data_IF_483890664452
#
_entry.id   IF_483890664452
#
_cell.length_a   1.000
_cell.length_b   1.000
_cell.length_c   1.000
_cell.angle_alpha   90.00
_cell.angle_beta   90.00
_cell.angle_gamma   90.00
#
_symmetry.space_group_name_H-M   'P 1'
#
loop_
_entity.id
_entity.type
_entity.pdbx_description
1 polymer ?
#
# COMPACT_ATOMS: atom_id res chain seq x y z
N UNK A 1 -29.64 -4.60 -8.20
CA UNK A 1 -28.71 -4.56 -8.76
C UNK A 1 -27.35 -4.90 -8.16
N UNK A 2 -26.83 -6.04 -8.43
CA UNK A 2 -25.81 -6.14 -7.09
C UNK A 2 -24.13 -6.05 -7.79
N UNK A 3 -23.40 -4.91 -7.02
CA UNK A 3 -22.23 -4.45 -7.01
C UNK A 3 -21.14 -4.98 -6.10
N UNK A 4 -20.21 -5.43 -6.69
CA UNK A 4 -18.76 -6.50 -6.31
C UNK A 4 -17.82 -5.58 -6.00
N UNK A 5 -17.08 -5.26 -4.61
CA UNK A 5 -16.01 -4.19 -4.74
C UNK A 5 -15.27 -4.98 -4.05
N UNK A 6 -13.97 -5.20 -5.14
CA UNK A 6 -12.63 -6.34 -4.66
C UNK A 6 -11.79 -5.46 -3.80
N UNK A 7 -11.49 -5.75 -2.38
CA UNK A 7 -10.69 -4.73 -1.62
C UNK A 7 -10.92 -3.48 -0.48
N UNK A 8 -11.50 -3.68 0.63
CA UNK A 8 -11.97 -2.73 1.60
C UNK A 8 -11.06 -2.14 2.93
N UNK A 9 -10.10 -0.97 1.95
CA UNK A 9 -9.54 -0.11 2.10
C UNK A 9 -9.68 0.86 2.25
N UNK A 10 -9.36 1.77 1.92
CA UNK A 10 -9.92 3.69 2.02
C UNK A 10 -10.72 3.64 0.61
N UNK A 11 -10.25 3.31 -0.15
CA UNK A 11 -11.02 3.13 -1.56
C UNK A 11 -12.38 2.29 -1.76
N UNK A 12 -12.10 0.96 -1.37
CA UNK A 12 -12.95 0.16 -1.28
C UNK A 12 -13.82 0.61 -0.24
N UNK A 13 -13.75 0.46 0.91
CA UNK A 13 -14.79 1.81 2.06
C UNK A 13 -15.62 2.55 1.83
N UNK A 14 -15.11 3.46 1.34
CA UNK A 14 -15.71 4.85 0.92
C UNK A 14 -16.69 4.49 -0.43
N UNK A 15 -16.35 3.45 -1.36
CA UNK A 15 -17.10 2.92 -2.71
C UNK A 15 -18.50 2.14 -2.19
N UNK A 16 -18.20 1.44 -1.43
CA UNK A 16 -19.52 0.66 -0.84
C UNK A 16 -20.42 1.39 0.63
N UNK A 17 -19.90 2.37 1.31
CA UNK A 17 -20.61 3.34 1.77
C UNK A 17 -21.70 3.83 0.63
N UNK A 18 -20.95 4.62 -0.36
CA UNK A 18 -21.48 5.54 -0.71
C UNK A 18 -22.52 4.76 -1.67
N UNK A 19 -22.18 3.79 -2.29
CA UNK A 19 -23.45 3.25 -2.81
C UNK A 19 -24.77 2.77 -2.26
N UNK A 20 -24.28 2.26 -0.83
CA UNK A 20 -25.68 2.02 0.18
C UNK A 20 -26.29 3.81 0.36
N UNK A 21 -25.85 4.91 0.53
CA UNK A 21 -25.64 5.86 0.85
C UNK A 21 -26.73 6.42 -0.04
N UNK A 22 -26.15 6.11 -1.56
CA UNK A 22 -27.34 6.61 -2.83
C UNK A 22 -28.26 5.75 -3.26
N UNK A 23 -28.03 4.83 -3.21
CA UNK A 23 -29.43 3.60 -3.20
C UNK A 23 -29.43 2.41 -2.32
N UNK A 24 -30.25 2.49 -1.20
CA UNK A 24 -30.10 1.50 0.25
C UNK A 24 -30.75 0.05 -0.96
N UNK A 25 -31.72 0.54 -1.64
CA UNK A 25 -31.59 -1.16 -2.28
C UNK A 25 -30.72 -1.86 -3.29
N UNK A 26 -29.70 -1.12 -3.68
CA UNK A 26 -28.55 -1.98 -4.54
C UNK A 26 -27.82 -2.62 -3.34
N UNK A 27 -27.62 -4.10 -3.88
CA UNK A 27 -26.59 -5.28 -3.15
C UNK A 27 -25.55 -4.75 -3.26
N UNK A 28 -24.79 -4.59 -1.99
CA UNK A 28 -23.42 -4.21 -2.23
C UNK A 28 -22.73 -4.96 -1.40
N UNK A 29 -21.75 -6.04 -1.90
CA UNK A 29 -20.85 -7.02 -1.71
C UNK A 29 -19.31 -6.20 -1.68
N UNK A 30 -18.72 -6.82 -0.14
CA UNK A 30 -16.88 -6.80 -0.45
C UNK A 30 -16.39 -7.59 0.04
N UNK A 31 -15.30 -8.28 -0.63
CA UNK A 31 -14.33 -8.93 -0.59
C UNK A 31 -13.20 -8.77 -0.25
N UNK A 32 -12.22 -9.05 1.19
CA UNK A 32 -11.03 -8.74 1.29
C UNK A 32 -10.05 -9.77 1.63
N UNK A 33 -8.98 -9.69 0.97
CA UNK A 33 -8.20 -10.81 1.85
C UNK A 33 -7.48 -10.53 2.93
N UNK A 34 -7.43 -9.49 3.63
CA UNK A 34 -6.71 -9.00 4.76
C UNK A 34 -8.14 -9.05 5.79
N UNK A 35 -8.05 -9.08 7.45
CA UNK A 35 -8.81 -9.18 8.48
C UNK A 35 -9.80 -7.61 9.08
N UNK A 36 -8.62 -6.71 8.29
CA UNK A 36 -8.97 -5.44 9.10
C UNK A 36 -9.79 -4.60 7.40
N UNK A 37 -10.00 -3.36 7.84
CA UNK A 37 -10.29 -2.20 6.85
C UNK A 37 -10.07 -0.91 7.34
N UNK A 38 -9.87 0.21 6.53
CA UNK A 38 -10.04 1.29 6.59
C UNK A 38 -8.37 2.04 7.18
N UNK A 39 -7.60 0.90 7.56
CA UNK A 39 -6.16 1.19 8.26
C UNK A 39 -4.89 2.52 7.64
N UNK A 40 -5.47 3.27 8.16
CA UNK A 40 -4.15 4.48 7.42
C UNK A 40 -2.79 4.27 7.67
N UNK A 41 -2.59 3.70 6.44
CA UNK A 41 -0.97 2.90 7.00
C UNK A 41 -0.04 4.39 7.04
N UNK A 42 -0.12 5.27 6.40
CA UNK A 42 0.85 6.44 7.08
C UNK A 42 0.75 6.65 8.23
N UNK A 43 0.17 6.40 8.94
CA UNK A 43 0.25 6.31 10.21
C UNK A 43 1.36 5.34 10.98
N UNK A 44 1.68 4.29 9.93
CA UNK A 44 2.70 3.45 10.79
C UNK A 44 3.95 3.81 11.49
N UNK A 45 4.71 4.78 10.68
CA UNK A 45 5.89 5.45 11.42
C UNK A 45 5.50 6.07 12.46
N UNK A 46 4.30 6.74 12.69
CA UNK A 46 3.85 7.24 14.02
C UNK A 46 3.78 6.65 15.38
N UNK A 47 3.24 5.60 14.61
CA UNK A 47 3.30 4.50 15.43
C UNK A 47 4.33 3.52 15.91
N UNK A 48 4.88 3.23 15.48
CA UNK A 48 6.16 2.83 15.64
C UNK A 48 7.36 3.76 16.21
N UNK A 49 7.58 4.79 16.00
CA UNK A 49 7.72 5.94 16.40
C UNK A 49 7.05 6.18 17.83
N UNK A 50 6.01 5.50 18.41
CA UNK A 50 5.10 6.03 19.95
C UNK A 50 4.21 7.06 20.14
N UNK A 51 4.35 7.82 18.76
CA UNK A 51 3.57 8.78 19.00
C UNK A 51 1.45 8.40 18.92
N UNK A 52 1.51 7.87 18.15
CA UNK A 52 0.60 7.05 17.96
C UNK A 52 0.70 5.95 19.17
N UNK A 53 -0.05 6.10 19.94
CA UNK A 53 0.23 5.47 21.29
C UNK A 53 -1.13 3.78 21.19
N UNK A 54 -2.23 4.21 21.06
CA UNK A 54 -3.30 3.09 20.70
C UNK A 54 -3.49 2.82 18.86
N UNK A 55 -3.15 1.83 18.51
CA UNK A 55 -3.37 1.69 16.76
C UNK A 55 -4.90 1.08 16.77
N UNK A 56 -5.94 1.66 17.63
CA UNK A 56 -7.07 1.97 17.09
C UNK A 56 -7.54 2.73 16.36
N UNK A 57 -6.75 3.72 17.08
CA UNK A 57 -6.84 5.89 16.02
C UNK A 57 -6.24 5.93 14.62
N UNK A 58 -5.69 4.39 14.23
CA UNK A 58 -5.59 4.41 12.92
C UNK A 58 -6.34 3.50 12.27
N UNK A 59 -7.47 3.61 12.57
CA UNK A 59 -8.77 2.48 11.77
C UNK A 59 -10.30 3.61 11.70
N UNK A 60 -10.71 4.12 10.81
CA UNK A 60 -11.74 5.29 11.06
C UNK A 60 -13.42 4.13 10.58
N UNK A 61 -13.13 3.15 10.12
CA UNK A 61 -14.43 2.12 9.96
C UNK A 61 -13.71 0.50 10.79
N UNK A 62 -15.30 -0.13 10.58
CA UNK A 62 -14.54 -1.46 10.69
C UNK A 62 -15.63 -2.47 10.08
N UNK A 63 -15.72 -3.97 9.87
CA UNK A 63 -16.54 -4.56 8.80
C UNK A 63 -17.68 -4.57 9.60
N UNK A 64 -17.52 -4.33 11.29
CA UNK A 64 -19.37 -4.45 11.72
C UNK A 64 -20.19 -3.17 11.33
N UNK A 65 -19.61 -2.13 11.45
CA UNK A 65 -20.47 -0.91 11.01
C UNK A 65 -20.68 -0.82 10.03
N UNK A 66 -19.53 -1.42 8.69
CA UNK A 66 -20.24 -1.61 7.75
C UNK A 66 -21.35 -2.40 7.25
N UNK A 67 -21.55 -3.84 7.71
CA UNK A 67 -22.93 -4.49 7.93
C UNK A 67 -23.95 -4.46 8.29
N UNK A 68 -23.59 -3.10 9.14
CA UNK A 68 -24.88 -2.21 9.96
C UNK A 68 -25.48 -1.18 9.03
N UNK A 69 -24.33 -0.90 8.17
CA UNK A 69 -25.00 -0.16 7.00
C UNK A 69 -25.84 -1.07 5.87
N UNK A 70 -25.63 -2.70 5.94
CA UNK A 70 -26.42 -3.15 5.21
C UNK A 70 -25.44 -3.82 3.48
N UNK A 71 -24.12 -3.68 4.03
CA UNK A 71 -22.96 -4.42 2.86
C UNK A 71 -22.69 -5.39 3.38
N UNK A 72 -22.50 -6.22 2.69
CA UNK A 72 -22.60 -8.04 3.01
C UNK A 72 -20.76 -7.81 3.14
N UNK A 73 -20.11 -7.96 3.94
CA UNK A 73 -18.59 -7.77 4.23
C UNK A 73 -18.10 -9.28 4.69
N UNK A 74 -17.51 -9.59 3.37
CA UNK A 74 -16.33 -10.79 3.28
C UNK A 74 -14.81 -10.36 4.07
N UNK A 75 -14.44 -10.90 5.50
CA UNK A 75 -13.06 -10.51 5.35
C UNK A 75 -12.38 -11.85 5.28
N UNK A 76 -11.13 -11.66 4.74
CA UNK A 76 -10.17 -12.84 4.85
C UNK A 76 -10.56 -14.01 3.57
N UNK A 77 -11.53 -13.37 2.21
CA UNK A 77 -11.61 -13.77 0.95
C UNK A 77 -10.57 -13.43 0.34
N UNK A 78 -10.40 -13.93 -0.48
CA UNK A 78 -9.93 -13.62 -1.83
C UNK A 78 -10.39 -13.61 -3.01
N UNK A 79 -10.44 -13.10 -4.16
CA UNK A 79 -10.95 -13.21 -5.35
C UNK A 79 -9.53 -13.48 -6.16
N UNK A 80 -9.45 -15.03 -6.70
CA UNK A 80 -8.62 -15.35 -7.30
C UNK A 80 -8.67 -15.65 -8.85
N UNK A 81 -9.80 -15.88 -9.70
CA UNK A 81 -10.40 -15.40 -10.75
C UNK A 81 -11.88 -14.70 -10.87
N UNK A 82 -11.65 -13.89 -12.18
CA UNK A 82 -12.55 -13.53 -12.95
C UNK A 82 -12.93 -14.27 -14.09
N UNK A 83 -14.08 -14.47 -14.87
CA UNK A 83 -14.94 -14.77 -15.65
C UNK A 83 -15.67 -13.22 -16.36
N UNK A 84 -14.67 -12.84 -16.88
CA UNK A 84 -15.07 -11.52 -17.59
C UNK A 84 -16.43 -11.62 -18.49
N UNK A 85 -16.22 -12.65 -18.89
CA UNK A 85 -17.23 -12.65 -20.49
C UNK A 85 -19.08 -13.66 -19.40
N UNK A 86 -18.59 -14.21 -17.93
CA UNK A 86 -20.23 -14.70 -17.62
C UNK A 86 -20.00 -13.30 -16.12
N UNK A 87 -19.31 -12.44 -16.02
CA UNK A 87 -19.70 -11.33 -14.71
C UNK A 87 -19.84 -12.41 -13.66
N UNK A 88 -18.84 -13.38 -13.68
CA UNK A 88 -18.33 -14.23 -12.40
C UNK A 88 -17.39 -13.85 -11.69
N UNK A 89 -17.04 -14.15 -10.11
CA UNK A 89 -15.78 -14.17 -10.07
C UNK A 89 -15.29 -15.13 -9.19
N UNK A 90 -14.27 -16.30 -8.43
CA UNK A 90 -13.93 -17.60 -7.99
C UNK A 90 -13.22 -16.66 -6.64
N UNK A 91 -14.50 -16.82 -6.05
CA UNK A 91 -13.52 -16.33 -4.28
C UNK A 91 -13.01 -17.49 -3.33
N UNK A 92 -12.11 -17.33 -2.58
CA UNK A 92 -11.47 -18.53 -1.76
C UNK A 92 -11.47 -17.96 -0.61
N UNK A 93 -11.88 -18.39 0.20
CA UNK A 93 -11.92 -18.48 1.99
C UNK A 93 -10.66 -18.88 2.35
N UNK A 94 -9.95 -17.38 2.93
CA UNK A 94 -8.53 -18.13 3.05
C UNK A 94 -8.13 -18.93 4.36
N UNK A 95 -9.14 -19.00 5.52
CA UNK A 95 -8.88 -19.51 6.60
C UNK A 95 -9.40 -21.44 6.01
N UNK A 96 -10.31 -21.83 5.14
CA UNK A 96 -11.12 -22.70 4.64
C UNK A 96 -9.73 -23.81 3.68
N UNK A 97 -9.61 -22.65 3.09
CA UNK A 97 -8.88 -22.62 1.39
C UNK A 97 -10.63 -23.21 0.58
N UNK A 98 -11.60 -22.96 1.12
CA UNK A 98 -12.95 -23.25 -0.08
C UNK A 98 -13.07 -22.29 -0.99
N UNK A 99 -13.26 -22.57 -2.24
CA UNK A 99 -14.04 -21.59 -3.30
C UNK A 99 -15.01 -21.94 -3.96
N UNK A 100 -15.69 -20.55 -3.46
CA UNK A 100 -17.41 -20.49 -4.15
C UNK A 100 -17.37 -19.71 -5.52
N UNK A 101 -18.57 -19.87 -6.31
CA UNK A 101 -18.58 -18.29 -7.01
C UNK A 101 -19.81 -16.97 -6.62
N UNK A 102 -18.96 -16.12 -7.18
CA UNK A 102 -19.96 -14.99 -7.26
C UNK A 102 -19.98 -14.47 -8.13
N UNK A 103 -21.52 -13.44 -8.51
CA UNK A 103 -21.42 -13.19 -9.98
C UNK A 103 -21.73 -11.56 -9.36
N UNK A 104 -21.90 -10.76 -10.57
CA UNK A 104 -21.90 -8.95 -10.15
C UNK A 104 -22.71 -8.13 -11.47
N UNK A 105 -23.55 -7.40 -11.30
CA UNK A 105 -23.82 -6.72 -12.44
C UNK A 105 -22.80 -5.29 -12.74
N UNK A 106 -22.40 -4.91 -11.53
CA UNK A 106 -20.79 -4.02 -11.44
C UNK A 106 -19.97 -4.37 -10.65
N UNK A 107 -18.71 -4.09 -10.86
CA UNK A 107 -17.49 -4.33 -10.65
C UNK A 107 -16.72 -3.33 -10.24
N UNK A 108 -16.23 -3.38 -9.05
CA UNK A 108 -15.46 -1.80 -8.37
C UNK A 108 -13.72 -2.76 -8.11
N UNK A 109 -13.11 -2.23 -8.60
CA UNK A 109 -11.25 -3.12 -8.23
C UNK A 109 -11.03 -2.12 -7.39
N UNK A 110 -10.58 -2.33 -6.09
CA UNK A 110 -10.00 -1.62 -4.84
C UNK A 110 -8.90 -2.30 -4.02
N UNK A 111 -7.80 -2.83 -4.92
CA UNK A 111 -6.90 -3.86 -4.94
C UNK A 111 -5.91 -3.73 -4.01
N UNK A 112 -6.13 -2.25 -4.47
CA UNK A 112 -4.67 -1.06 -3.91
C UNK A 112 -3.26 -1.38 -4.22
N UNK A 113 -2.34 -1.47 -3.29
CA UNK A 113 -0.72 -1.65 -3.60
C UNK A 113 0.03 -2.90 -2.95
N UNK A 114 0.44 -3.27 -3.08
CA UNK A 114 1.54 -3.57 -2.60
C UNK A 114 3.27 -4.09 -2.87
N UNK A 115 4.23 -3.61 -1.56
CA UNK A 115 5.19 -3.50 -1.85
C UNK A 115 6.23 -4.32 -2.89
N UNK A 116 7.08 -3.62 -3.42
CA UNK A 116 8.38 -3.70 -4.44
C UNK A 116 9.04 -4.69 -3.68
N UNK A 117 9.21 -5.83 -4.31
CA UNK A 117 9.75 -7.15 -3.65
C UNK A 117 10.84 -7.05 -4.99
N UNK A 118 12.10 -6.71 -4.85
CA UNK A 118 13.24 -6.76 -6.00
C UNK A 118 13.77 -8.03 -5.78
N UNK A 119 14.26 -8.32 -6.47
CA UNK A 119 15.15 -9.67 -7.01
C UNK A 119 16.61 -9.46 -6.23
N UNK A 120 16.39 -9.46 -5.05
CA UNK A 120 17.73 -9.49 -4.13
C UNK A 120 17.79 -10.70 -3.56
N UNK A 121 19.01 -11.74 -3.21
CA UNK A 121 19.43 -12.51 -3.00
C UNK A 121 19.01 -12.54 -1.63
N UNK A 122 18.63 -13.60 -1.12
CA UNK A 122 18.64 -13.83 0.54
C UNK A 122 17.29 -12.39 1.17
N UNK A 123 16.56 -12.19 -0.15
CA UNK A 123 15.26 -11.15 0.64
C UNK A 123 14.09 -12.30 0.98
N UNK A 124 13.70 -13.52 0.18
CA UNK A 124 12.74 -14.34 0.11
C UNK A 124 13.05 -15.53 0.69
N UNK A 125 12.18 -16.40 1.61
CA UNK A 125 12.25 -17.57 2.30
C UNK A 125 12.07 -18.60 1.20
N UNK A 126 13.11 -19.36 0.79
CA UNK A 126 12.86 -20.33 -0.31
C UNK A 126 11.82 -21.12 -0.02
N UNK A 127 10.96 -20.81 -1.35
CA UNK A 127 9.78 -21.75 -1.26
C UNK A 127 8.57 -20.94 -1.23
N UNK A 128 8.75 -19.92 -1.01
CA UNK A 128 7.55 -18.78 -0.13
C UNK A 128 7.47 -17.92 -1.38
N UNK A 129 6.27 -17.16 -1.58
CA UNK A 129 5.60 -16.09 -2.71
C UNK A 129 6.00 -15.03 -1.83
N UNK A 130 5.48 -14.78 -0.75
CA UNK A 130 5.48 -13.67 0.25
C UNK A 130 6.45 -13.57 1.86
N UNK A 131 7.21 -15.06 1.83
CA UNK A 131 7.71 -14.73 2.61
C UNK A 131 8.66 -14.17 2.88
N UNK A 132 9.17 -13.25 3.69
CA UNK A 132 11.00 -12.57 4.08
C UNK A 132 12.21 -13.30 4.58
N UNK A 133 12.81 -13.14 4.31
CA UNK A 133 14.15 -13.80 5.51
C UNK A 133 13.56 -13.07 6.78
N UNK A 134 13.93 -13.88 7.47
CA UNK A 134 13.62 -13.17 9.22
C UNK A 134 14.29 -12.41 9.69
N UNK A 135 13.72 -11.32 10.40
CA UNK A 135 14.50 -9.84 10.62
C UNK A 135 14.21 -8.86 9.29
N UNK A 136 13.51 -9.52 7.92
CA UNK A 136 13.38 -8.52 6.96
C UNK A 136 11.58 -7.70 7.23
N UNK A 137 11.28 -7.13 7.30
CA UNK A 137 9.68 -6.63 6.61
C UNK A 137 9.56 -5.34 5.77
N UNK A 138 8.69 -5.49 5.32
CA UNK A 138 7.78 -4.51 5.01
C UNK A 138 7.01 -3.48 5.95
N UNK A 139 6.72 -2.09 5.61
CA UNK A 139 5.77 -1.17 5.77
C UNK A 139 4.60 -0.61 5.78
N UNK A 140 3.37 -1.49 5.75
CA UNK A 140 2.30 -1.57 4.11
C UNK A 140 1.09 -1.75 5.28
N UNK A 141 0.69 -3.08 6.07
CA UNK A 141 -0.63 -3.20 6.36
C UNK A 141 0.14 -3.50 8.14
N UNK A 142 -1.61 -3.25 9.05
CA UNK A 142 -1.23 -3.10 10.13
C UNK A 142 -0.65 -4.05 10.91
N UNK A 143 -1.06 -5.47 10.31
CA UNK A 143 0.28 -6.68 10.85
C UNK A 143 1.60 -6.33 10.78
N UNK A 144 2.12 -5.83 9.61
CA UNK A 144 3.21 -5.58 9.65
C UNK A 144 4.10 -4.59 10.64
N UNK A 145 2.81 -3.41 10.45
CA UNK A 145 3.68 -2.35 11.57
C UNK A 145 3.66 -3.00 12.77
N UNK A 146 2.83 -4.06 13.62
CA UNK A 146 2.86 -4.84 14.70
C UNK A 146 4.26 -5.40 14.70
N UNK A 147 4.57 -6.04 13.53
CA UNK A 147 5.64 -7.18 13.94
C UNK A 147 7.11 -6.16 13.76
N UNK A 148 6.94 -5.25 13.38
CA UNK A 148 8.14 -4.22 13.60
C UNK A 148 8.16 -3.72 14.71
N UNK A 149 7.10 -3.38 15.11
CA UNK A 149 7.18 -2.62 16.65
C UNK A 149 7.62 -3.65 17.69
N UNK A 150 6.83 -5.30 17.62
CA UNK A 150 7.66 -6.14 18.08
C UNK A 150 8.63 -6.91 17.90
N UNK A 151 9.36 -6.65 17.39
CA UNK A 151 10.67 -6.95 16.68
C UNK A 151 12.03 -6.02 17.16
N UNK A 152 11.20 -4.35 17.38
CA UNK A 152 12.64 -3.42 18.36
C UNK A 152 12.55 -3.62 19.20
N UNK A 153 11.56 -3.87 20.38
CA UNK A 153 11.07 -4.17 21.49
C UNK A 153 12.15 -4.99 21.88
N UNK A 154 12.80 -5.72 20.80
CA UNK A 154 14.07 -7.07 21.49
C UNK A 154 15.30 -6.11 21.79
N UNK A 155 15.68 -6.77 22.65
CA UNK A 155 16.97 -6.10 23.37
C UNK A 155 18.40 -6.48 22.33
N UNK A 156 18.18 -7.38 21.62
CA UNK A 156 19.13 -7.91 20.32
C UNK A 156 19.51 -7.20 19.36
N UNK A 157 18.06 -6.93 19.00
CA UNK A 157 17.81 -5.89 17.88
C UNK A 157 18.20 -4.55 18.35
N UNK A 158 19.54 -4.20 17.91
CA UNK A 158 20.42 -2.71 17.85
C UNK A 158 20.38 -2.04 16.71
N UNK A 159 20.91 -3.07 15.67
CA UNK A 159 21.05 -2.44 14.41
C UNK A 159 19.75 -2.14 13.25
N UNK A 160 19.04 -0.81 12.91
CA UNK A 160 18.40 -1.04 11.82
C UNK A 160 18.73 -0.55 10.64
N UNK A 161 18.42 -1.34 9.52
CA UNK A 161 18.74 -0.77 8.17
C UNK A 161 17.47 -0.56 7.47
N UNK A 162 17.58 0.87 6.89
CA UNK A 162 16.48 1.07 6.32
C UNK A 162 16.74 1.08 5.17
N UNK A 163 15.89 0.24 3.39
CA UNK A 163 16.39 0.41 2.55
C UNK A 163 15.24 0.99 1.58
N UNK A 164 15.55 2.42 1.17
CA UNK A 164 14.98 2.74 0.40
C UNK A 164 14.48 4.21 0.83
N UNK A 165 14.64 5.44 0.61
CA UNK A 165 14.64 7.05 1.41
C UNK A 165 13.91 7.54 0.88
N UNK A 166 12.29 7.07 0.17
CA UNK A 166 11.15 8.07 0.18
C UNK A 166 10.48 8.19 1.47
N UNK A 167 9.43 8.63 1.11
CA UNK A 167 8.45 8.65 2.60
C UNK A 167 8.33 8.46 3.55
N UNK A 168 7.84 6.46 3.31
CA UNK A 168 8.38 5.77 4.30
C UNK A 168 9.42 5.61 5.00
N UNK A 169 10.72 5.19 4.38
CA UNK A 169 11.85 5.03 4.42
C UNK A 169 12.43 6.30 5.41
N UNK A 170 12.15 7.76 5.45
CA UNK A 170 12.38 8.51 5.87
C UNK A 170 11.85 9.13 7.45
N UNK A 171 10.79 8.64 7.58
CA UNK A 171 9.87 8.70 8.60
C UNK A 171 9.96 7.71 8.89
N UNK A 172 10.26 6.37 8.79
CA UNK A 172 11.10 5.16 9.71
C UNK A 172 12.01 5.23 10.29
N UNK A 173 13.11 5.73 9.81
CA UNK A 173 14.63 6.00 10.78
C UNK A 173 14.11 7.36 11.33
N UNK A 174 13.32 8.07 12.07
CA UNK A 174 13.26 8.75 12.98
C UNK A 174 12.20 7.73 13.81
N UNK A 175 11.16 7.28 13.12
CA UNK A 175 10.76 6.05 14.31
C UNK A 175 12.00 5.42 15.57
N UNK A 176 12.73 4.56 14.47
CA UNK A 176 14.00 3.79 14.76
C UNK A 176 15.13 4.59 16.12
N UNK A 177 14.91 6.21 15.43
CA UNK A 177 15.97 6.67 16.42
C UNK A 177 15.51 7.07 17.70
N UNK A 178 14.15 7.23 17.99
CA UNK A 178 13.34 7.79 19.02
C UNK A 178 13.59 6.41 20.21
N UNK A 179 13.50 4.98 19.39
CA UNK A 179 13.54 3.91 19.91
C UNK A 179 15.08 3.45 20.59
N UNK A 180 16.21 4.86 20.12
CA UNK A 180 17.70 4.24 20.75
C UNK A 180 18.18 3.12 19.91
N UNK A 181 17.84 3.41 18.75
CA UNK A 181 18.39 2.06 17.69
C UNK A 181 19.66 3.19 16.93
N UNK A 182 20.47 1.82 16.52
CA UNK A 182 21.69 2.55 15.12
C UNK A 182 21.11 2.21 13.96
N UNK A 183 21.40 3.46 13.69
CA UNK A 183 20.27 3.42 12.13
C UNK A 183 20.78 3.71 11.03
N UNK A 184 20.47 2.88 9.92
CA UNK A 184 21.20 2.81 8.48
C UNK A 184 20.12 3.21 7.59
N UNK A 185 20.28 4.57 6.96
CA UNK A 185 19.41 4.67 5.70
C UNK A 185 20.08 4.16 4.32
N UNK A 186 19.63 3.29 3.72
CA UNK A 186 20.33 3.21 2.53
C UNK A 186 19.28 3.46 0.86
N UNK A 187 19.78 4.30 0.00
CA UNK A 187 19.06 4.79 -1.24
C UNK A 187 19.66 4.70 -2.20
N UNK A 188 19.45 4.19 -3.21
CA UNK A 188 20.26 3.88 -4.58
C UNK A 188 20.06 5.14 -5.65
N UNK A 189 19.27 5.86 -5.42
CA UNK A 189 19.21 7.36 -5.64
C UNK A 189 20.54 8.40 -5.61
N UNK A 190 20.67 9.11 -5.55
CA UNK A 190 21.64 10.04 -5.05
C UNK A 190 21.48 10.87 -4.58
N UNK A 191 19.96 10.84 -3.94
CA UNK A 191 19.36 12.20 -2.97
C UNK A 191 18.47 11.19 -2.41
N UNK A 192 18.14 11.80 -1.04
CA UNK A 192 16.37 11.46 -0.59
C UNK A 192 15.36 11.67 -1.25
N UNK A 193 14.31 11.00 -1.15
CA UNK A 193 13.00 11.70 -1.55
C UNK A 193 13.29 12.33 -3.39
N UNK A 194 14.15 11.76 -3.88
CA UNK A 194 14.47 12.86 -5.18
C UNK A 194 13.38 12.86 -6.27
N UNK A 195 12.34 11.62 -6.35
CA UNK A 195 11.22 11.39 -6.55
C UNK A 195 10.26 12.72 -6.60
N UNK A 196 10.21 13.41 -5.54
CA UNK A 196 9.36 14.30 -4.59
C UNK A 196 9.80 15.72 -4.61
N UNK A 197 10.99 16.14 -4.02
CA UNK A 197 11.22 17.62 -3.77
C UNK A 197 12.48 17.50 -5.01
N UNK A 198 12.61 18.87 -4.78
CA UNK A 198 14.06 19.42 -5.50
C UNK A 198 15.25 19.30 -4.41
N UNK A 199 16.46 19.41 -5.39
CA UNK A 199 17.82 19.38 -4.66
C UNK A 199 17.81 20.18 -3.12
N UNK A 200 17.36 21.67 -3.37
CA UNK A 200 17.11 22.64 -1.86
C UNK A 200 16.74 21.84 -1.03
N UNK A 201 15.26 21.07 -1.30
CA UNK A 201 14.84 20.23 0.20
C UNK A 201 15.53 19.35 0.54
N UNK A 202 15.84 18.45 -0.65
CA UNK A 202 16.30 17.71 0.00
C UNK A 202 17.96 17.42 0.86
N UNK A 203 17.98 18.60 0.14
CA UNK A 203 19.71 18.98 1.09
C UNK A 203 19.66 19.16 2.27
N UNK A 204 18.63 20.11 2.65
CA UNK A 204 18.81 20.14 4.14
C UNK A 204 18.00 19.18 4.52
N UNK A 205 17.15 18.58 4.22
CA UNK A 205 16.76 17.11 4.99
C UNK A 205 17.38 16.13 5.05
N UNK A 206 18.25 15.81 4.52
CA UNK A 206 19.80 15.20 4.23
C UNK A 206 20.94 15.37 5.25
N UNK A 207 20.50 16.92 5.35
CA UNK A 207 21.52 17.62 6.86
C UNK A 207 21.00 17.27 8.45
N UNK A 208 19.70 17.65 8.36
CA UNK A 208 19.05 16.83 9.39
C UNK A 208 19.11 15.01 9.69
N UNK A 209 19.07 14.41 8.77
CA UNK A 209 18.85 13.26 8.92
C UNK A 209 20.49 12.82 9.28
N UNK A 210 21.76 13.60 9.00
CA UNK A 210 22.86 13.12 9.52
C UNK A 210 22.87 13.82 10.81
N UNK A 211 22.68 15.13 11.16
CA UNK A 211 22.87 15.60 12.37
C UNK A 211 22.04 14.88 13.55
N UNK A 212 20.70 14.43 13.42
CA UNK A 212 20.59 13.07 13.99
C UNK A 212 21.04 11.76 14.38
N UNK A 213 22.26 11.88 13.86
CA UNK A 213 23.32 10.77 13.98
C UNK A 213 22.40 9.22 12.78
N UNK A 214 22.14 9.59 11.78
CA UNK A 214 21.93 8.74 10.77
C UNK A 214 22.95 8.06 10.30
N UNK A 215 23.45 6.79 10.08
CA UNK A 215 24.07 6.42 8.86
C UNK A 215 23.64 6.44 7.44
N UNK A 216 23.77 7.41 6.86
CA UNK A 216 23.31 7.75 5.15
C UNK A 216 24.12 7.23 4.35
N UNK A 217 23.69 6.39 3.66
CA UNK A 217 24.10 5.88 2.19
C UNK A 217 23.09 6.20 0.87
N UNK A 218 23.77 7.09 0.67
CA UNK A 218 23.36 7.78 -1.19
C UNK A 218 23.85 7.10 -1.93
N UNK A 219 23.22 6.76 -3.44
CA UNK A 219 24.08 6.39 -4.63
C UNK A 219 24.63 4.54 -4.39
N UNK A 220 23.86 4.05 -3.69
CA UNK A 220 24.18 2.73 -3.25
C UNK A 220 23.11 1.45 -2.56
N UNK A 221 23.49 0.22 -3.97
CA UNK A 221 22.68 -0.53 -4.06
C UNK A 221 22.34 -1.66 -3.09
N UNK A 222 21.58 -2.55 -3.11
CA UNK A 222 21.67 -3.28 -1.90
C UNK A 222 21.56 -4.88 -2.57
N UNK A 223 22.68 -5.48 -2.95
CA UNK A 223 22.77 -6.67 -3.50
C UNK A 223 22.30 -8.21 -3.04
N UNK A 224 22.45 -8.64 -1.73
CA UNK A 224 22.13 -9.32 -0.37
C UNK A 224 22.06 -9.47 0.92
N UNK A 225 20.93 -9.96 1.19
CA UNK A 225 21.11 -10.45 2.55
C UNK A 225 21.56 -11.86 2.79
N UNK A 226 22.24 -11.66 3.63
CA UNK A 226 23.60 -12.96 4.59
C UNK A 226 22.85 -12.82 5.64
N UNK A 227 22.66 -14.43 6.04
CA UNK A 227 22.90 -15.11 7.69
C UNK A 227 21.88 -16.14 7.27
N UNK A 228 22.16 -17.18 8.39
CA UNK A 228 21.29 -18.36 8.38
C UNK A 228 19.45 -18.72 8.09
N UNK A 229 19.24 -18.13 9.26
CA UNK A 229 17.53 -18.23 9.40
C UNK A 229 17.57 -16.67 9.36
N UNK A 230 17.92 -15.86 10.12
CA UNK A 230 17.86 -14.38 10.03
C UNK A 230 18.64 -13.27 9.46
N UNK A 231 18.48 -12.49 8.95
CA UNK A 231 19.09 -11.34 8.16
C UNK A 231 20.48 -10.80 9.39
N UNK A 232 21.71 -10.98 9.29
CA UNK A 232 22.81 -10.31 10.18
C UNK A 232 23.75 -9.71 9.14
N UNK A 233 23.42 -9.35 8.01
CA UNK A 233 24.34 -8.77 6.86
C UNK A 233 23.25 -8.28 5.83
N UNK A 234 23.84 -7.14 5.35
CA UNK A 234 23.34 -6.16 3.89
C UNK A 234 24.80 -6.27 3.31
N UNK A 235 24.68 -7.31 2.24
CA UNK A 235 25.83 -6.36 1.04
C UNK A 235 25.24 -5.73 0.35
N UNK A 236 26.15 -5.01 -0.35
CA UNK A 236 25.55 -3.93 -1.66
C UNK A 236 26.85 -3.60 -2.31
N UNK A 237 26.45 -2.70 -3.44
CA UNK A 237 27.70 -2.62 -4.59
C UNK A 237 28.71 -1.94 -3.89
N UNK A 238 28.94 -1.62 -3.01
CA UNK A 238 30.15 -0.74 -2.44
C UNK A 238 30.43 -0.86 -0.96
N UNK A 239 30.03 -1.64 -0.31
CA UNK A 239 30.47 -2.47 0.81
C UNK A 239 29.36 -3.94 1.61
N UNK A 240 29.40 -4.09 2.76
CA UNK A 240 28.91 -4.75 3.69
C UNK A 240 28.62 -4.04 4.84
N UNK A 241 27.76 -4.03 5.38
CA UNK A 241 27.14 -3.77 7.36
C UNK A 241 26.58 -5.08 7.70
N UNK A 242 27.12 -5.06 8.83
CA UNK A 242 26.17 -6.25 9.82
C UNK A 242 24.81 -5.30 10.18
N UNK A 243 24.03 -5.84 10.49
CA UNK A 243 22.28 -5.34 10.78
C UNK A 243 21.80 -6.32 12.12
N UNK A 244 20.83 -5.92 12.38
CA UNK A 244 19.89 -7.04 13.29
C UNK A 244 18.71 -6.85 12.69
N UNK A 245 18.06 -5.71 11.77
CA UNK A 245 16.90 -5.73 11.41
C UNK A 245 16.92 -4.90 9.97
N UNK A 246 15.99 -5.35 9.10
CA UNK A 246 15.55 -4.59 7.87
C UNK A 246 14.31 -4.28 7.14
N UNK A 247 14.59 -3.34 7.47
CA UNK A 247 12.55 -2.62 6.62
C UNK A 247 12.92 -2.33 5.17
N UNK A 248 11.90 -3.01 4.33
CA UNK A 248 12.21 -2.35 3.07
C UNK A 248 11.06 -1.35 2.53
N UNK A 249 11.65 -0.31 2.09
CA UNK A 249 10.75 1.15 1.86
C UNK A 249 11.19 1.43 0.80
N UNK A 250 10.80 0.27 -0.58
CA UNK A 250 11.65 0.72 -1.70
C UNK A 250 10.35 0.59 -2.56
N UNK A 251 9.36 1.45 -2.54
CA UNK A 251 8.09 1.91 -2.72
C UNK A 251 6.98 0.56 -3.42
N UNK A 252 6.10 0.58 -4.16
CA UNK A 252 4.63 0.22 -4.28
C UNK A 252 4.57 -0.49 -5.64
N UNK A 253 3.70 -1.36 -5.99
CA UNK A 253 3.13 -1.83 -7.32
C UNK A 253 2.06 -1.82 -7.34
N UNK A 254 0.94 -1.41 -8.19
CA UNK A 254 -0.82 -2.15 -7.93
C UNK A 254 -1.07 -3.15 -8.16
N UNK A 255 -1.72 -3.52 -7.39
CA UNK A 255 -2.14 -5.14 -7.01
C UNK A 255 -2.93 -5.27 -8.41
N UNK A 256 -2.69 -5.61 -9.56
CA UNK A 256 -3.17 -6.06 -11.05
C UNK A 256 -2.66 -7.10 -11.22
N UNK A 257 -2.41 -7.62 -11.31
CA UNK A 257 -1.96 -9.35 -11.80
C UNK A 257 -3.26 -9.99 -11.91
N UNK A 258 -4.04 -10.16 -11.30
CA UNK A 258 -5.22 -10.66 -11.78
C UNK A 258 -6.06 -9.99 -13.05
N UNK A 259 -5.91 -8.84 -13.59
CA UNK A 259 -6.60 -8.03 -14.12
C UNK A 259 -5.63 -7.72 -15.98
N UNK A 260 -4.43 -7.80 -15.38
CA UNK A 260 -3.52 -7.25 -16.36
C UNK A 260 -4.06 -7.82 -18.16
N UNK A 261 -3.97 -8.93 -17.65
CA UNK A 261 -4.25 -9.68 -19.48
C UNK A 261 -6.10 -9.46 -19.89
N UNK A 262 -6.44 -8.89 -19.35
CA UNK A 262 -8.03 -8.00 -19.63
C UNK A 262 -8.33 -6.68 -19.86
N UNK A 263 -7.53 -6.12 -18.63
CA UNK A 263 -7.49 -4.84 -18.69
C UNK A 263 -6.36 -3.67 -19.09
N UNK A 264 -6.92 -2.87 -19.61
CA UNK A 264 -5.59 -2.06 -20.09
C UNK A 264 -4.84 -1.02 -18.69
N UNK A 265 -3.42 -1.58 -18.71
CA UNK A 265 -2.67 -1.14 -18.06
C UNK A 265 -1.47 -0.14 -18.26
N UNK A 266 -0.75 0.89 -17.32
CA UNK A 266 0.31 1.43 -17.73
C UNK A 266 1.53 0.23 -17.23
N UNK A 267 2.67 0.59 -17.50
CA UNK A 267 4.30 -0.14 -17.48
C UNK A 267 4.17 -0.72 -16.18
N UNK A 268 3.73 0.03 -15.28
CA UNK A 268 4.12 0.07 -13.61
C UNK A 268 2.56 -1.10 -13.02
N UNK A 269 1.59 -1.26 -14.01
CA UNK A 269 0.32 -2.51 -13.52
C UNK A 269 -0.73 -1.85 -13.20
N UNK A 270 -0.72 -0.13 -13.47
CA UNK A 270 -1.94 0.63 -13.31
C UNK A 270 -3.03 0.16 -13.60
N UNK A 271 -3.91 0.52 -13.46
CA UNK A 271 -5.15 0.05 -14.05
C UNK A 271 -5.63 1.18 -15.01
N UNK A 272 -5.52 1.29 -16.07
CA UNK A 272 -6.24 2.82 -16.78
C UNK A 272 -7.40 2.93 -16.65
N UNK A 273 -8.38 4.37 -15.90
CA UNK A 273 -9.37 4.37 -16.28
C UNK A 273 -9.75 5.61 -16.19
N UNK A 274 -10.98 6.47 -16.74
CA UNK A 274 -11.36 7.75 -17.26
C UNK A 274 -11.72 8.28 -16.02
N UNK A 275 -11.96 9.63 -15.84
CA UNK A 275 -12.41 10.62 -15.39
C UNK A 275 -13.66 9.92 -14.61
N UNK A 276 -14.13 9.35 -14.78
CA UNK A 276 -15.26 8.23 -13.53
C UNK A 276 -15.25 6.79 -13.68
N UNK A 277 -13.91 6.70 -13.47
CA UNK A 277 -13.31 5.42 -12.52
C UNK A 277 -13.45 4.50 -13.70
N UNK A 278 -13.85 4.91 -14.87
CA UNK A 278 -14.35 3.79 -15.73
C UNK A 278 -13.27 2.57 -16.30
N UNK A 279 -13.06 1.93 -16.23
CA UNK A 279 -11.81 1.07 -17.37
C UNK A 279 -12.66 0.86 -18.74
N UNK A 280 -11.28 1.56 -19.67
CA UNK A 280 -11.32 1.50 -21.15
C UNK A 280 -11.89 0.28 -21.75
N UNK A 281 -11.74 -1.06 -20.80
CA UNK A 281 -12.39 -2.15 -21.65
C UNK A 281 -13.93 -2.36 -21.56
N UNK A 282 -14.59 -2.30 -19.97
CA UNK A 282 -15.60 -2.57 -19.70
C UNK A 282 -16.55 -1.57 -18.97
N UNK A 283 -17.72 -0.67 -19.48
CA UNK A 283 -18.15 0.14 -19.17
C UNK A 283 -18.61 -0.48 -17.31
N UNK A 284 -18.59 -1.80 -16.92
CA UNK A 284 -19.74 -1.94 -16.02
C UNK A 284 -18.14 -2.43 -14.72
N UNK A 285 -17.29 -2.21 -15.38
CA UNK A 285 -16.28 -2.60 -14.68
C UNK A 285 -15.09 -1.13 -13.99
N UNK A 286 -14.97 -1.22 -13.14
CA UNK A 286 -14.23 0.46 -12.29
C UNK A 286 -13.05 0.19 -12.09
N UNK A 287 -11.82 0.74 -11.39
CA UNK A 287 -10.71 0.86 -10.83
C UNK A 287 -10.47 1.93 -10.07
N UNK A 288 -10.13 1.96 -8.96
CA UNK A 288 -9.71 2.86 -8.11
C UNK A 288 -9.02 2.68 -6.80
N UNK A 289 -8.49 4.14 -6.16
CA UNK A 289 -7.47 3.91 -5.23
C UNK A 289 -5.96 3.27 -5.89
N UNK A 290 -4.87 2.93 -4.98
CA UNK A 290 -3.63 2.44 -5.65
C UNK A 290 -3.84 1.43 -6.43
N UNK A 291 -4.60 0.62 -6.99
CA UNK A 291 -4.52 -0.09 -8.10
C UNK A 291 -4.67 0.41 -9.59
N UNK A 292 -5.30 1.98 -9.61
CA UNK A 292 -5.29 2.43 -11.03
C UNK A 292 -4.52 3.58 -11.01
N UNK A 293 -5.08 4.02 -12.00
CA UNK A 293 -4.68 5.71 -12.77
C UNK A 293 -5.51 6.40 -12.16
N UNK A 294 -5.07 7.90 -11.73
CA UNK A 294 -6.01 9.11 -11.68
C UNK A 294 -5.68 10.34 -12.39
N UNK A 295 -6.59 10.79 -12.76
CA UNK A 295 -6.24 12.29 -13.75
C UNK A 295 -5.24 13.11 -12.87
N UNK A 296 -4.22 13.54 -13.20
CA UNK A 296 -3.36 14.49 -12.37
C UNK A 296 -3.59 16.04 -12.87
N UNK A 297 -3.62 16.96 -12.39
CA UNK A 297 -3.87 18.24 -13.08
C UNK A 297 -2.38 19.29 -13.33
N UNK A 298 -1.35 18.42 -12.52
CA UNK A 298 0.04 19.22 -13.22
C UNK A 298 0.72 18.78 -14.25
N UNK A 299 0.71 17.42 -14.61
CA UNK A 299 0.61 16.36 -15.88
C UNK A 299 -0.38 16.46 -16.96
N UNK A 300 -1.88 16.83 -16.78
CA UNK A 300 -2.77 16.99 -17.65
C UNK A 300 -2.63 15.67 -18.20
N UNK A 301 -2.92 14.45 -17.47
CA UNK A 301 -2.93 13.01 -18.21
C UNK A 301 -3.33 12.06 -17.07
N UNK A 302 -3.67 11.32 -17.08
CA UNK A 302 -3.71 9.58 -16.42
C UNK A 302 -2.71 9.45 -15.68
N UNK A 303 -2.17 9.26 -15.02
CA UNK A 303 -0.74 9.35 -14.20
C UNK A 303 -1.47 8.07 -12.21
N UNK A 304 -0.19 7.58 -12.16
CA UNK A 304 -0.43 6.60 -11.15
C UNK A 304 0.27 7.48 -9.85
N UNK A 305 -0.93 7.93 -8.73
CA UNK A 305 -0.61 9.12 -7.90
C UNK A 305 -1.28 7.81 -6.38
N UNK A 306 -0.80 7.43 -5.84
CA UNK A 306 -1.36 6.46 -4.68
C UNK A 306 -1.09 7.29 -3.37
N UNK A 307 -2.36 8.19 -3.11
CA UNK A 307 -3.00 9.01 -2.08
C UNK A 307 -4.25 8.10 -1.38
N UNK A 308 -4.38 8.36 0.17
CA UNK A 308 -5.54 7.92 0.54
C UNK A 308 -6.86 9.00 0.00
N UNK A 309 -6.15 10.33 0.09
CA UNK A 309 -7.03 11.25 0.09
C UNK A 309 -7.78 10.98 -1.73
N UNK A 310 -6.81 10.51 -2.37
CA UNK A 310 -7.29 10.33 -4.05
C UNK A 310 -8.40 8.98 -3.77
N UNK A 311 -8.18 7.59 -3.19
CA UNK A 311 -8.37 6.55 -2.94
C UNK A 311 -9.67 6.93 -2.87
N UNK A 312 -9.93 7.61 -1.42
CA UNK A 312 -11.40 7.83 -0.92
C UNK A 312 -13.02 9.23 -1.97
N UNK A 313 -11.88 9.53 -2.46
CA UNK A 313 -12.60 10.51 -3.76
C UNK A 313 -13.24 9.76 -5.14
N UNK A 314 -11.88 8.93 -5.48
CA UNK A 314 -12.01 7.94 -6.63
C UNK A 314 -13.48 6.53 -5.99
N UNK A 315 -13.26 6.13 -5.10
CA UNK A 315 -15.04 5.52 -4.45
C UNK A 315 -15.65 6.23 -4.35
N UNK A 316 -15.91 7.50 -3.96
CA UNK A 316 -17.36 8.02 -3.85
C UNK A 316 -17.72 8.52 -5.65
N UNK A 317 -17.03 8.70 -6.90
CA UNK A 317 -17.22 8.84 -7.78
C UNK A 317 -17.72 7.49 -8.62
N UNK A 318 -16.49 6.72 -8.32
CA UNK A 318 -17.15 5.23 -8.86
C UNK A 318 -18.12 4.58 -8.51
N UNK A 319 -18.59 5.07 -7.25
CA UNK A 319 -20.11 4.65 -6.89
C UNK A 319 -21.26 5.03 -7.01
N UNK A 320 -21.12 6.09 -7.19
CA UNK A 320 -22.38 7.21 -8.45
C UNK A 320 -22.12 7.12 -9.71
N UNK A 321 -21.16 6.44 -10.37
CA UNK A 321 -21.08 6.28 -11.64
C UNK A 321 -21.38 4.66 -11.77
N UNK A 322 -21.25 3.72 -10.97
CA UNK A 322 -21.83 2.44 -10.89
C UNK A 322 -23.06 2.17 -11.13
N UNK A 323 -23.99 3.63 -10.20
CA UNK A 323 -25.47 3.40 -9.96
C UNK A 323 -26.16 4.36 -11.44
N UNK A 324 -25.38 4.65 -12.42
CA UNK A 324 -26.04 5.27 -13.63
C UNK A 324 -25.57 6.62 -13.29
N UNK A 325 -25.53 7.13 -12.41
CA UNK A 325 -25.08 8.87 -12.45
C UNK A 325 -23.65 9.44 -13.37
N UNK A 326 -23.73 10.29 -13.40
CA UNK A 326 -22.25 10.71 -14.26
C UNK A 326 -21.86 11.87 -13.48
N UNK A 327 -20.92 11.54 -13.01
CA UNK A 327 -19.72 12.10 -11.90
C UNK A 327 -18.70 12.27 -12.20
N UNK A 328 -17.39 13.44 -12.61
CA UNK A 328 -16.11 13.01 -12.80
C UNK A 328 -15.25 13.38 -11.82
N UNK A 329 -14.18 12.57 -11.64
CA UNK A 329 -13.16 13.12 -10.90
C UNK A 329 -12.45 14.13 -11.27
N UNK A 330 -12.39 15.37 -10.44
CA UNK A 330 -11.77 17.10 -10.82
C UNK A 330 -10.41 16.91 -10.77
N UNK A 331 -9.67 15.77 -10.64
CA UNK A 331 -8.50 15.14 -10.99
C UNK A 331 -7.52 15.87 -9.64
N UNK A 332 -6.67 15.47 -9.63
CA UNK A 332 -5.42 15.70 -8.43
C UNK A 332 -4.45 16.18 -8.45
N UNK A 333 -3.73 17.28 -7.81
CA UNK A 333 -2.47 18.21 -7.59
C UNK A 333 -1.11 17.22 -7.10
N UNK A 334 -2.05 15.89 -6.62
CA UNK A 334 -0.31 15.36 -5.84
C UNK A 334 0.08 15.81 -4.61
N UNK A 335 -1.13 16.62 -4.23
CA UNK A 335 -0.22 17.50 -2.60
C UNK A 335 -0.48 16.53 -1.50
N UNK A 336 0.59 16.37 -0.90
CA UNK A 336 1.05 15.78 0.50
C UNK A 336 2.38 16.74 0.96
N UNK A 337 2.62 16.15 2.00
CA UNK A 337 3.19 16.87 3.50
C UNK A 337 3.94 15.83 4.51
N UNK A 338 5.32 15.68 4.25
CA UNK A 338 6.19 14.77 5.42
C UNK A 338 6.59 15.89 6.50
N UNK A 339 7.25 15.23 7.67
CA UNK A 339 7.66 15.77 8.51
C UNK A 339 9.32 15.24 8.51
N UNK A 340 10.58 15.68 8.79
CA UNK A 340 11.26 15.12 8.74
C UNK A 340 12.46 15.54 9.86
N UNK A 341 12.66 15.48 10.81
CA UNK A 341 13.51 15.34 12.20
C UNK A 341 13.03 17.59 12.36
N UNK A 342 11.57 17.36 12.73
CA UNK A 342 11.27 18.80 12.89
C UNK A 342 10.77 19.62 11.56
N UNK A 343 11.73 18.96 10.29
CA UNK A 343 11.43 20.07 8.76
C UNK A 343 10.70 19.83 8.52
#
# INVERSE_FOLDING_TARGET
MKVIVIGCNHAGTWAAKTLKAVDSSTTVVTYDRNDNISFLACGIALWVGGVVKDPKGLFYANPEGLKSEGIDVHMGHEVVKIDWANRKLTVRELRTGKEFEDNYDKLILATGSWPVTPPIEGLMQPGTKYGLKEGIFFSKLFQQGQEIIDEIKRPEVKRVMVVGAGYIGVELVEAFKNHGKEVILMEAMPRVMANYFDKEITDEAEKRIKEAGIELHLGETVKKFEGSVRVQKVVTDKGSYDVDMVVMSVGFRPNSELYKDYLETLPNGAIVVDTTMKTTKDPNVFAIGDCSTVYSRASEKQDYIALATNAVRMGIVAANNALGRHVEYCGTQGSNAICVFGY
#
